data_IF_290014555439
#
_entry.id   IF_290014555439
#
_cell.length_a   1.000
_cell.length_b   1.000
_cell.length_c   1.000
_cell.angle_alpha   90.00
_cell.angle_beta   90.00
_cell.angle_gamma   90.00
#
_symmetry.space_group_name_H-M   'P 1'
#
loop_
_entity.id
_entity.type
_entity.pdbx_description
1 polymer ?
#
# COMPACT_ATOMS: atom_id res chain seq x y z
N UNK A 1 12.77 33.32 -5.88
CA UNK A 1 11.55 31.74 -4.57
C UNK A 1 10.73 31.59 -5.94
N UNK A 2 10.15 30.48 -5.95
CA UNK A 2 9.40 30.00 -6.35
C UNK A 2 8.29 29.70 -5.24
N UNK A 3 6.80 30.08 -5.88
CA UNK A 3 6.11 30.03 -4.37
C UNK A 3 5.81 28.57 -4.42
N UNK A 4 5.88 28.70 -2.84
CA UNK A 4 5.16 27.05 -2.28
C UNK A 4 4.04 26.20 -2.49
N UNK A 5 4.02 25.39 -3.41
CA UNK A 5 2.88 24.86 -4.07
C UNK A 5 1.75 24.83 -3.09
N UNK A 6 0.51 25.38 -2.91
CA UNK A 6 -0.53 25.38 -1.92
C UNK A 6 -1.37 24.30 -1.65
N UNK A 7 -0.68 23.45 -1.56
CA UNK A 7 -1.41 21.88 -1.12
C UNK A 7 -1.58 21.83 0.32
N UNK A 8 -2.87 20.62 0.15
CA UNK A 8 -4.20 20.63 1.53
C UNK A 8 -3.68 19.12 1.34
N UNK A 9 -3.51 18.55 2.55
CA UNK A 9 -4.04 17.03 2.20
C UNK A 9 -5.26 17.13 3.18
N UNK A 10 -6.05 15.83 2.75
CA UNK A 10 -7.04 15.54 3.44
C UNK A 10 -7.22 14.15 3.40
N UNK A 11 -7.97 13.95 4.98
CA UNK A 11 -7.88 12.24 5.48
C UNK A 11 -9.04 11.60 5.03
N UNK A 12 -9.77 10.61 4.63
CA UNK A 12 -10.65 10.46 4.70
C UNK A 12 -11.11 8.55 4.99
N UNK A 13 -12.09 8.47 6.13
CA UNK A 13 -12.40 7.52 6.59
C UNK A 13 -13.24 6.20 5.21
N UNK A 14 -13.50 6.77 4.37
CA UNK A 14 -14.06 5.26 2.94
C UNK A 14 -13.50 6.08 1.93
N UNK A 15 -13.10 5.24 1.04
CA UNK A 15 -12.91 5.55 -0.79
C UNK A 15 -14.31 5.97 -0.75
N UNK A 16 -15.51 6.18 -0.24
CA UNK A 16 -16.56 6.45 -0.96
C UNK A 16 -16.51 7.92 -0.75
N UNK A 17 -16.15 8.27 0.37
CA UNK A 17 -16.20 9.88 1.12
C UNK A 17 -15.10 10.96 -0.18
N UNK A 18 -13.90 10.02 -1.21
CA UNK A 18 -13.77 10.43 -2.30
C UNK A 18 -14.41 10.56 -3.56
N UNK A 19 -14.69 9.67 -3.96
CA UNK A 19 -15.66 9.29 -4.77
C UNK A 19 -15.12 8.80 -6.31
N UNK A 20 -15.99 8.23 -6.90
CA UNK A 20 -14.99 7.33 -7.57
C UNK A 20 -14.02 8.27 -8.82
N UNK A 21 -14.73 9.12 -8.86
CA UNK A 21 -14.40 10.44 -10.11
C UNK A 21 -12.89 10.66 -9.86
N UNK A 22 -13.01 11.20 -8.86
CA UNK A 22 -12.10 11.78 -8.00
C UNK A 22 -10.88 11.04 -7.83
N UNK A 23 -10.97 9.79 -7.16
CA UNK A 23 -9.98 8.32 -7.05
C UNK A 23 -9.50 8.14 -8.55
N UNK A 24 -10.18 7.84 -8.97
CA UNK A 24 -9.83 6.78 -10.61
C UNK A 24 -9.18 7.81 -11.30
N UNK A 25 -9.52 8.82 -11.02
CA UNK A 25 -8.62 10.66 -12.05
C UNK A 25 -6.86 9.81 -11.83
N UNK A 26 -6.58 9.54 -10.90
CA UNK A 26 -5.42 9.32 -9.90
C UNK A 26 -4.92 7.97 -10.74
N UNK A 27 -5.80 6.63 -10.15
CA UNK A 27 -5.51 5.35 -10.23
C UNK A 27 -5.38 4.74 -11.89
N UNK A 28 -6.38 5.39 -12.53
CA UNK A 28 -6.59 5.02 -13.73
C UNK A 28 -5.46 4.36 -15.09
N UNK A 29 -4.53 5.52 -14.92
CA UNK A 29 -3.36 5.99 -15.49
C UNK A 29 -2.34 4.91 -15.38
N UNK A 30 -2.84 4.31 -14.01
CA UNK A 30 -1.45 2.80 -13.30
C UNK A 30 -1.87 1.69 -14.43
N UNK A 31 -3.20 1.41 -14.91
CA UNK A 31 -3.16 0.13 -14.98
C UNK A 31 -3.30 -0.99 -14.40
N UNK A 32 -3.45 -0.28 -12.86
CA UNK A 32 -3.40 -1.70 -11.42
C UNK A 32 -4.68 -1.81 -11.29
N UNK A 33 -5.48 -2.90 -11.48
CA UNK A 33 -6.75 -2.98 -11.40
C UNK A 33 -7.19 -3.31 -9.33
N UNK A 34 -5.69 -3.28 -8.99
CA UNK A 34 -6.00 -3.41 -7.24
C UNK A 34 -6.09 -2.26 -6.63
N UNK A 35 -5.91 -0.87 -7.40
CA UNK A 35 -5.54 0.70 -6.86
C UNK A 35 -6.69 1.44 -7.21
N UNK A 36 -8.17 0.15 -8.03
CA UNK A 36 -9.30 1.11 -8.44
C UNK A 36 -10.01 1.21 -7.44
N UNK A 37 -10.72 2.06 -7.84
CA UNK A 37 -11.97 2.36 -6.91
C UNK A 37 -12.90 1.25 -6.58
N UNK A 38 -13.19 0.67 -7.71
CA UNK A 38 -14.02 -0.42 -7.48
C UNK A 38 -13.53 -2.15 -6.38
N UNK A 39 -12.57 -1.91 -6.83
CA UNK A 39 -11.51 -2.87 -6.19
C UNK A 39 -11.41 -2.61 -4.30
N UNK A 40 -10.90 -1.50 -3.90
CA UNK A 40 -11.60 -0.80 -2.76
C UNK A 40 -12.05 -0.75 -2.18
N UNK A 41 -13.42 -0.09 -2.80
CA UNK A 41 -14.80 0.23 -1.96
C UNK A 41 -15.36 -1.59 -2.09
N UNK A 42 -14.95 -2.56 -2.82
CA UNK A 42 -15.56 -3.66 -2.79
C UNK A 42 -15.35 -4.22 -1.39
N UNK A 43 -13.91 -3.79 -1.32
CA UNK A 43 -13.27 -4.10 0.13
C UNK A 43 -13.74 -3.98 1.18
N UNK A 44 -14.05 -2.33 1.50
CA UNK A 44 -14.97 -1.66 2.16
C UNK A 44 -16.38 -2.09 2.44
N UNK A 45 -17.31 -2.20 1.14
CA UNK A 45 -18.57 -2.33 1.51
C UNK A 45 -18.75 -3.76 1.53
N UNK A 46 -18.24 -5.23 1.37
CA UNK A 46 -18.16 -6.05 1.99
C UNK A 46 -17.42 -6.25 3.24
N UNK A 47 -16.90 -5.44 3.94
CA UNK A 47 -16.63 -5.42 5.09
C UNK A 47 -15.41 -6.12 5.48
N UNK A 48 -14.73 -6.78 4.98
CA UNK A 48 -13.71 -6.83 4.24
C UNK A 48 -11.92 -6.22 5.32
N UNK A 49 -12.51 -5.24 4.78
CA UNK A 49 -11.63 -3.66 5.13
C UNK A 49 -12.29 -2.49 5.62
N UNK A 50 -12.76 -2.77 6.92
CA UNK A 50 -13.13 -2.43 7.90
C UNK A 50 -12.56 -2.24 9.43
N UNK A 51 -12.74 -1.56 10.15
CA UNK A 51 -11.98 -0.94 11.57
C UNK A 51 -12.58 -2.41 12.43
N UNK A 52 -13.44 -3.15 11.78
CA UNK A 52 -14.01 -4.30 13.12
C UNK A 52 -12.49 -5.08 12.25
N UNK A 53 -12.44 -5.54 11.53
CA UNK A 53 -11.35 -6.14 11.07
C UNK A 53 -10.28 -5.76 10.92
N UNK A 54 -9.76 -5.00 11.42
CA UNK A 54 -8.62 -3.97 11.82
C UNK A 54 -7.79 -3.25 10.89
N UNK A 55 -9.10 -3.22 9.88
CA UNK A 55 -8.70 -2.33 8.84
C UNK A 55 -9.33 -1.03 8.49
N UNK A 56 -9.18 0.02 9.23
CA UNK A 56 -9.84 1.27 9.18
C UNK A 56 -9.30 1.93 8.20
N UNK A 57 -10.30 2.72 7.05
CA UNK A 57 -9.43 3.07 6.29
C UNK A 57 -9.09 4.46 6.77
N UNK A 58 -7.94 5.62 6.35
CA UNK A 58 -7.77 6.50 6.37
C UNK A 58 -6.95 7.28 4.79
N UNK A 59 -7.73 6.84 3.91
CA UNK A 59 -6.96 7.39 2.79
C UNK A 59 -6.52 8.72 2.80
N UNK A 60 -5.59 9.07 1.45
CA UNK A 60 -4.70 10.50 1.77
C UNK A 60 -5.42 11.12 0.31
N UNK A 61 -5.78 12.26 0.03
CA UNK A 61 -6.04 12.78 -0.53
C UNK A 61 -5.11 14.13 -1.14
N UNK A 62 -4.02 14.62 -2.07
CA UNK A 62 -3.49 15.68 -2.19
C UNK A 62 -4.27 17.28 -2.80
N UNK A 63 -4.86 17.70 -1.99
CA UNK A 63 -5.72 18.84 -2.85
C UNK A 63 -4.72 20.22 -3.24
N UNK A 64 -4.96 20.25 -4.20
CA UNK A 64 -4.53 21.47 -5.24
C UNK A 64 -5.78 23.01 -5.29
N UNK A 65 -5.38 23.77 -6.11
CA UNK A 65 -6.31 24.97 -6.46
C UNK A 65 -7.62 24.22 -6.66
N UNK A 66 -8.48 25.16 -5.84
CA UNK A 66 -10.27 24.51 -6.53
C UNK A 66 -10.80 23.18 -6.24
N UNK A 67 -10.43 22.87 -5.22
CA UNK A 67 -10.44 21.75 -4.33
C UNK A 67 -10.01 20.56 -5.32
N UNK A 68 -9.01 20.09 -6.41
CA UNK A 68 -8.93 19.48 -7.68
C UNK A 68 -8.26 18.03 -6.70
N UNK A 69 -8.59 17.28 -6.79
CA UNK A 69 -7.74 16.05 -6.66
C UNK A 69 -6.01 16.08 -7.36
N UNK A 70 -4.88 16.22 -6.73
CA UNK A 70 -3.72 16.29 -7.24
C UNK A 70 -2.94 14.73 -7.32
N UNK A 71 -3.52 13.62 -6.07
CA UNK A 71 -3.33 12.36 -5.99
C UNK A 71 -3.75 12.34 -4.63
N UNK A 72 -3.31 10.43 -4.59
CA UNK A 72 -4.31 9.84 -3.77
C UNK A 72 -3.28 8.38 -3.14
N UNK A 73 -3.25 8.43 -1.81
CA UNK A 73 -2.90 6.95 -1.36
C UNK A 73 -3.88 6.50 -0.79
N UNK A 74 -4.09 5.00 -1.26
CA UNK A 74 -4.61 3.85 -0.19
C UNK A 74 -4.10 3.96 1.50
N UNK A 75 -4.71 3.88 2.46
CA UNK A 75 -3.77 4.20 3.81
C UNK A 75 -4.84 3.68 4.67
N UNK A 76 -4.50 2.89 5.75
CA UNK A 76 -5.18 2.22 6.54
C UNK A 76 -4.45 2.21 8.23
N UNK A 77 -5.22 2.37 9.09
CA UNK A 77 -5.38 2.16 10.12
C UNK A 77 -5.30 0.96 10.86
N UNK A 78 -4.23 0.48 11.02
CA UNK A 78 -4.31 -1.43 11.23
C UNK A 78 -4.36 -1.69 13.08
N UNK A 79 -4.73 -2.68 13.28
CA UNK A 79 -4.76 -2.93 14.62
C UNK A 79 -4.02 -4.24 14.80
N UNK A 80 -3.86 -4.71 13.75
CA UNK A 80 -2.69 -5.79 13.72
C UNK A 80 -2.60 -6.44 11.93
N UNK A 81 -1.36 -7.06 11.73
CA UNK A 81 -0.71 -7.23 10.37
C UNK A 81 -1.44 -8.48 9.88
N UNK A 82 -3.07 -8.96 10.33
CA UNK A 82 -3.51 -10.03 9.50
C UNK A 82 -3.84 -9.15 8.30
N UNK A 83 -3.55 -10.21 6.94
CA UNK A 83 -4.01 -9.88 5.50
C UNK A 83 -3.25 -8.84 4.95
N UNK A 84 -2.04 -8.35 5.47
CA UNK A 84 -0.80 -8.01 5.14
C UNK A 84 0.00 -8.43 3.87
N UNK A 85 0.03 -9.32 4.79
CA UNK A 85 1.24 -10.62 3.91
C UNK A 85 2.44 -10.43 4.14
N UNK A 86 2.93 -9.68 5.20
CA UNK A 86 4.55 -8.60 5.27
C UNK A 86 4.33 -9.35 6.63
N UNK A 87 5.44 -10.28 6.90
CA UNK A 87 4.91 -11.40 8.25
C UNK A 87 6.33 -10.33 9.16
N UNK A 88 5.60 -9.33 10.19
CA UNK A 88 6.30 -8.65 10.87
C UNK A 88 5.98 -9.12 12.16
N UNK A 89 5.37 -10.31 12.82
CA UNK A 89 5.54 -10.80 14.49
C UNK A 89 6.55 -10.64 15.11
N UNK A 90 7.68 -10.91 14.79
CA UNK A 90 9.09 -11.05 15.36
C UNK A 90 8.88 -9.39 15.81
N UNK A 91 9.40 -8.26 14.87
CA UNK A 91 9.30 -6.88 15.11
C UNK A 91 8.27 -7.08 16.06
N UNK A 92 7.13 -6.91 15.89
CA UNK A 92 5.84 -6.58 16.94
C UNK A 92 6.14 -7.32 18.46
N UNK A 93 6.41 -8.31 18.43
CA UNK A 93 7.13 -9.04 19.95
C UNK A 93 8.42 -8.61 20.23
N UNK A 94 9.55 -7.86 19.68
CA UNK A 94 10.19 -7.44 19.98
C UNK A 94 9.82 -5.94 20.75
N UNK A 95 9.03 -4.98 19.62
CA UNK A 95 9.00 -3.88 20.30
C UNK A 95 8.17 -3.90 21.19
N UNK A 96 7.16 -4.74 21.46
CA UNK A 96 6.40 -5.41 23.23
C UNK A 96 7.42 -5.41 23.89
N UNK A 97 8.55 -5.74 23.91
CA UNK A 97 8.99 -7.20 24.90
C UNK A 97 10.16 -5.87 25.16
N UNK A 98 10.48 -4.47 24.29
CA UNK A 98 11.16 -3.06 24.47
C UNK A 98 10.12 -2.28 25.56
N UNK A 99 8.53 -3.09 25.63
CA UNK A 99 7.87 -1.94 26.66
C UNK A 99 7.05 -0.65 25.51
N UNK A 100 7.16 -0.82 24.36
CA UNK A 100 6.37 -0.21 22.96
C UNK A 100 5.23 -0.92 22.56
N UNK A 101 4.34 -0.06 22.14
CA UNK A 101 3.03 -0.46 21.92
C UNK A 101 3.39 -0.58 20.02
N UNK A 102 3.31 -1.67 19.58
CA UNK A 102 3.14 -1.77 17.92
C UNK A 102 2.09 -1.76 17.26
N UNK A 103 1.00 -1.49 17.37
CA UNK A 103 -0.60 -1.55 17.05
C UNK A 103 -1.09 -0.36 18.16
N UNK A 104 -1.44 0.31 16.86
CA UNK A 104 -2.21 0.65 16.17
C UNK A 104 -0.87 1.15 15.25
N UNK A 105 -1.34 0.71 14.14
CA UNK A 105 0.21 1.33 12.86
C UNK A 105 -0.22 2.51 11.31
N UNK A 106 -0.08 2.58 11.01
CA UNK A 106 -0.60 3.33 9.56
C UNK A 106 0.44 2.02 8.58
N UNK A 107 -0.35 1.97 7.68
CA UNK A 107 -0.22 0.78 6.18
C UNK A 107 -0.56 1.64 4.93
N UNK A 108 0.21 2.03 4.22
CA UNK A 108 -0.40 2.03 2.99
C UNK A 108 0.15 0.69 1.96
N UNK A 109 -1.45 -0.25 1.64
CA UNK A 109 -1.17 -0.96 0.99
C UNK A 109 -2.63 -1.29 0.32
N UNK A 110 -2.42 -2.45 -0.44
CA UNK A 110 -3.98 -2.52 -1.11
C UNK A 110 -4.36 -3.81 -0.16
N UNK A 111 -5.54 -4.30 0.39
CA UNK A 111 -6.08 -5.45 1.28
C UNK A 111 -5.88 -6.28 0.62
N UNK A 112 -5.50 -7.52 1.15
CA UNK A 112 -5.26 -8.79 1.37
C UNK A 112 -4.90 -9.28 0.06
N UNK A 113 -3.68 -8.37 -1.13
CA UNK A 113 -2.92 -8.27 -2.26
C UNK A 113 -1.67 -7.96 -1.95
N UNK A 114 -1.28 -8.63 -1.97
CA UNK A 114 0.36 -9.41 -2.16
C UNK A 114 1.00 -9.09 -3.24
N UNK A 115 0.59 -8.23 -4.01
CA UNK A 115 1.19 -7.80 -5.67
C UNK A 115 1.80 -6.44 -5.47
N UNK A 116 3.49 -6.23 -5.97
CA UNK A 116 3.83 -5.08 -6.28
C UNK A 116 2.76 -3.95 -7.10
N UNK A 117 2.86 -2.48 -6.88
CA UNK A 117 2.32 -1.59 -7.26
C UNK A 117 2.22 -0.41 -6.82
N UNK A 118 1.71 0.85 -7.40
CA UNK A 118 1.49 2.15 -6.76
C UNK A 118 1.18 2.16 -6.09
N UNK A 119 1.07 2.86 -4.86
CA UNK A 119 0.50 3.07 -3.56
C UNK A 119 0.08 4.52 -3.58
N UNK A 120 1.16 5.28 -4.26
CA UNK A 120 1.23 6.70 -4.56
C UNK A 120 0.81 7.35 -5.92
N UNK A 121 -0.75 7.45 -5.98
CA UNK A 121 -1.37 7.85 -7.69
C UNK A 121 -1.33 9.28 -7.29
N UNK A 122 -1.40 9.55 -8.67
CA UNK A 122 -0.77 10.93 -9.13
C UNK A 122 -1.89 11.31 -10.55
N UNK A 123 -2.74 12.58 -10.21
CA UNK A 123 -3.80 12.86 -11.22
C UNK A 123 -2.71 13.07 -12.78
N UNK A 124 -3.45 12.76 -14.14
CA UNK A 124 -2.96 13.40 -15.02
C UNK A 124 -2.32 14.83 -15.14
N UNK A 125 -1.16 15.07 -15.75
CA UNK A 125 -0.73 16.08 -15.94
C UNK A 125 0.10 17.04 -14.56
N UNK A 126 -0.21 16.35 -13.39
CA UNK A 126 0.64 16.38 -12.51
C UNK A 126 2.60 16.19 -12.39
N UNK A 127 3.22 16.57 -11.60
CA UNK A 127 4.39 16.53 -11.23
C UNK A 127 4.71 15.10 -9.95
N UNK A 128 4.86 13.71 -10.94
CA UNK A 128 4.51 12.24 -9.77
C UNK A 128 5.65 12.46 -9.00
N UNK A 129 6.71 13.34 -8.92
CA UNK A 129 8.23 13.19 -8.11
C UNK A 129 7.08 14.16 -6.75
N UNK A 130 6.67 15.80 -7.45
CA UNK A 130 5.93 16.34 -6.20
C UNK A 130 5.18 15.58 -6.10
N UNK A 131 4.16 15.22 -6.51
CA UNK A 131 3.09 14.41 -6.01
C UNK A 131 3.44 13.67 -4.55
N UNK A 132 4.28 12.61 -5.39
CA UNK A 132 4.85 11.68 -4.26
C UNK A 132 5.06 12.14 -3.13
N UNK A 133 6.17 12.62 -2.91
CA UNK A 133 6.96 13.58 -1.59
C UNK A 133 6.02 13.88 -1.24
N UNK A 134 4.78 14.58 -1.64
CA UNK A 134 4.12 15.26 -0.70
C UNK A 134 3.42 14.61 0.09
N UNK A 135 2.61 13.25 -0.40
CA UNK A 135 1.53 12.28 -0.30
C UNK A 135 2.61 11.39 0.80
N UNK A 136 3.90 11.40 0.80
CA UNK A 136 4.51 10.64 1.72
C UNK A 136 5.57 11.63 2.95
N UNK A 137 5.11 12.66 2.61
CA UNK A 137 5.33 14.35 3.56
C UNK A 137 4.44 13.90 4.65
N UNK A 138 2.85 13.98 3.72
CA UNK A 138 1.47 14.16 4.91
C UNK A 138 1.58 12.41 5.44
N UNK A 139 1.47 11.22 4.89
CA UNK A 139 1.60 10.46 5.70
C UNK A 139 2.74 10.23 6.95
N UNK A 140 3.92 10.58 6.30
CA UNK A 140 4.27 10.66 8.00
C UNK A 140 3.80 11.60 8.84
N UNK A 141 3.36 12.89 8.75
CA UNK A 141 3.06 13.87 9.60
C UNK A 141 1.81 12.92 10.29
N UNK A 142 0.80 12.13 9.58
CA UNK A 142 -0.55 11.86 10.02
C UNK A 142 0.36 10.78 11.15
N UNK A 143 0.60 10.19 10.76
CA UNK A 143 1.67 9.16 11.82
C UNK A 143 1.97 9.78 12.75
N UNK A 144 2.42 10.71 13.02
CA UNK A 144 3.19 11.69 14.52
C UNK A 144 1.87 12.05 14.96
N UNK A 145 0.82 12.74 13.95
CA UNK A 145 -0.27 13.69 15.01
C UNK A 145 -1.30 12.32 15.47
N UNK A 146 -1.53 11.12 14.66
CA UNK A 146 -2.23 9.86 15.68
C UNK A 146 -1.63 9.56 17.14
N UNK A 147 -0.80 9.98 16.97
CA UNK A 147 0.51 9.15 17.72
C UNK A 147 0.64 7.35 17.88
N UNK A 148 0.51 6.86 16.10
CA UNK A 148 0.47 5.66 16.31
C UNK A 148 2.44 4.90 16.34
N UNK A 149 2.49 3.98 16.10
CA UNK A 149 3.80 3.11 16.18
C UNK A 149 4.47 3.62 15.18
N UNK A 150 4.20 3.68 13.83
CA UNK A 150 4.43 3.72 12.52
C UNK A 150 3.90 3.87 11.43
N UNK A 151 4.23 4.38 10.49
CA UNK A 151 4.28 4.15 9.09
C UNK A 151 4.59 3.06 8.20
N UNK A 152 3.58 2.20 7.69
CA UNK A 152 4.32 1.11 6.80
C UNK A 152 3.87 0.90 5.47
N UNK A 153 4.50 0.77 3.83
CA UNK A 153 4.17 0.87 2.84
C UNK A 153 4.66 -0.27 1.88
N UNK A 154 3.52 -1.25 1.78
CA UNK A 154 3.87 -2.70 1.53
C UNK A 154 3.87 -2.75 -0.40
N UNK A 155 4.64 -3.56 -0.43
CA UNK A 155 4.77 -4.14 -1.84
C UNK A 155 4.75 -2.51 -2.63
N UNK A 156 4.96 -1.51 -2.63
CA UNK A 156 5.53 -0.49 -3.66
C UNK A 156 6.05 -0.94 -4.68
N UNK A 157 6.05 0.24 -5.52
CA UNK A 157 6.96 0.04 -6.96
C UNK A 157 8.04 0.29 -6.77
N UNK A 158 9.48 0.16 -6.98
CA UNK A 158 10.66 0.57 -7.36
C UNK A 158 11.31 2.11 -6.86
N UNK A 159 10.50 2.85 -7.36
CA UNK A 159 10.81 4.39 -7.39
C UNK A 159 9.75 4.77 -6.29
N UNK A 160 8.85 4.40 -6.30
CA UNK A 160 8.34 4.61 -4.98
C UNK A 160 9.21 3.82 -3.32
N UNK A 161 9.86 2.50 -3.39
CA UNK A 161 10.16 2.28 -2.46
C UNK A 161 11.99 3.36 -2.05
N UNK A 162 12.33 3.41 -3.33
CA UNK A 162 13.81 4.82 -3.43
C UNK A 162 13.27 5.87 -2.84
N UNK A 163 11.89 6.64 -3.68
CA UNK A 163 11.66 7.91 -2.70
C UNK A 163 11.53 7.92 -1.26
N UNK A 164 10.46 7.09 -0.76
CA UNK A 164 10.45 7.10 0.32
C UNK A 164 11.71 6.36 1.31
N UNK A 165 12.91 5.68 0.56
CA UNK A 165 14.46 5.92 1.36
C UNK A 165 14.67 7.33 1.58
N UNK A 166 14.81 8.01 0.45
CA UNK A 166 15.25 9.11 0.58
C UNK A 166 14.84 10.25 1.77
N UNK A 167 13.38 9.78 1.46
CA UNK A 167 12.75 10.52 2.83
C UNK A 167 12.66 9.56 4.87
N UNK A 168 14.36 8.88 4.23
CA UNK A 168 14.65 8.34 5.74
C UNK A 168 14.11 7.07 6.49
N UNK A 169 12.71 6.64 5.84
CA UNK A 169 12.09 5.52 5.78
C UNK A 169 13.10 4.47 5.63
N UNK A 170 12.28 3.31 6.59
CA UNK A 170 13.97 2.23 6.40
C UNK A 170 13.30 1.26 5.55
N UNK A 171 14.30 0.57 4.96
CA UNK A 171 13.72 -0.19 3.41
C UNK A 171 13.97 -1.49 3.94
N UNK A 172 12.89 -2.31 3.52
CA UNK A 172 13.02 -3.58 3.79
C UNK A 172 13.06 -4.50 2.36
N UNK A 173 13.14 -5.59 2.12
CA UNK A 173 13.04 -6.56 1.42
C UNK A 173 12.68 -8.07 2.21
N UNK A 174 12.39 -8.69 1.13
CA UNK A 174 11.74 -10.02 1.50
C UNK A 174 11.70 -10.90 0.08
N UNK A 175 11.34 -11.98 -0.01
CA UNK A 175 11.74 -13.09 -1.36
C UNK A 175 10.03 -13.14 -1.01
N UNK A 176 9.81 -13.26 -2.30
CA UNK A 176 8.36 -13.97 -2.62
C UNK A 176 8.76 -14.87 -4.36
N UNK A 177 7.74 -16.10 -3.79
CA UNK A 177 7.93 -17.37 -4.79
C UNK A 177 7.02 -17.10 -5.77
N UNK A 178 7.11 -16.75 -6.96
CA UNK A 178 6.35 -16.86 -8.25
C UNK A 178 6.17 -17.99 -9.12
N UNK A 179 5.32 -18.18 -9.18
CA UNK A 179 5.13 -19.98 -10.36
C UNK A 179 4.79 -19.03 -11.68
N UNK A 180 6.24 -19.26 -12.76
CA UNK A 180 5.85 -19.09 -14.18
C UNK A 180 5.61 -20.13 -14.77
N UNK A 181 4.71 -20.22 -15.50
CA UNK A 181 4.57 -21.10 -16.50
C UNK A 181 5.45 -21.03 -17.62
N UNK A 182 6.48 -22.07 -17.83
CA UNK A 182 7.50 -22.44 -19.13
C UNK A 182 6.98 -23.22 -19.87
N UNK A 183 5.90 -22.79 -20.55
CA UNK A 183 5.38 -23.70 -21.37
C UNK A 183 4.26 -24.88 -21.41
N UNK A 184 4.11 -25.04 -20.07
CA UNK A 184 3.46 -26.54 -20.01
C UNK A 184 1.61 -26.18 -20.58
N UNK A 185 1.51 -27.19 -21.11
CA UNK A 185 -0.01 -27.69 -22.01
C UNK A 185 -0.84 -27.90 -21.27
N UNK A 186 -0.64 -28.52 -20.53
CA UNK A 186 -1.53 -29.37 -19.30
C UNK A 186 -0.82 -29.36 -17.64
N UNK A 187 -1.81 -29.58 -17.10
CA UNK A 187 -0.79 -29.75 -15.06
C UNK A 187 -0.58 -30.84 -15.34
N UNK A 188 -0.18 -32.03 -15.68
CA UNK A 188 0.02 -33.12 -15.96
C UNK A 188 1.95 -33.13 -16.41
N UNK A 189 2.36 -32.24 -17.49
CA UNK A 189 3.27 -31.60 -18.10
C UNK A 189 3.86 -30.90 -16.78
N UNK A 190 3.14 -29.90 -16.05
CA UNK A 190 3.95 -29.10 -14.69
C UNK A 190 4.36 -30.45 -13.39
N UNK A 191 3.42 -31.33 -13.43
CA UNK A 191 3.69 -32.42 -12.37
C UNK A 191 4.98 -33.13 -12.86
N UNK A 192 4.78 -33.72 -14.20
CA UNK A 192 5.77 -34.61 -14.60
C UNK A 192 7.62 -33.85 -14.37
N UNK A 193 7.87 -32.39 -14.55
CA UNK A 193 8.36 -31.72 -14.25
C UNK A 193 8.96 -31.42 -12.67
N UNK A 194 7.77 -31.40 -11.94
CA UNK A 194 8.03 -30.61 -10.76
C UNK A 194 8.34 -32.39 -9.54
N UNK A 195 7.93 -33.81 -9.93
CA UNK A 195 8.03 -34.71 -9.81
C UNK A 195 9.40 -35.34 -9.78
N UNK A 196 10.28 -34.72 -10.62
CA UNK A 196 11.54 -35.47 -10.88
C UNK A 196 12.41 -34.42 -9.78
N UNK A 197 11.96 -33.37 -9.35
CA UNK A 197 12.50 -32.20 -8.59
C UNK A 197 12.71 -32.86 -7.41
N UNK A 198 11.31 -33.03 -6.64
CA UNK A 198 10.76 -32.94 -5.22
C UNK A 198 11.30 -34.66 -4.81
N UNK A 199 11.60 -35.12 -5.65
CA UNK A 199 12.16 -37.02 -5.61
C UNK A 199 13.50 -36.94 -5.65
N UNK A 200 14.30 -36.03 -5.57
CA UNK A 200 15.89 -35.77 -5.20
C UNK A 200 16.29 -34.98 -4.28
N UNK A 201 15.48 -34.15 -3.68
CA UNK A 201 15.81 -33.70 -2.60
C UNK A 201 16.02 -34.81 -1.16
N UNK A 202 15.18 -35.88 -1.28
CA UNK A 202 14.55 -36.26 -0.17
C UNK A 202 15.61 -38.34 -0.06
N UNK A 203 16.51 -37.88 -0.79
CA UNK A 203 17.53 -38.90 -0.45
C UNK A 203 18.80 -38.58 0.39
#
# INVERSE_FOLDING_TARGET
>A
MSPTPDFTLQVHDSIAAIGRDAWDACAAATGDPFVSFDFLHACEASGSAVPSEGWGPRHLTLMGPGDTVLGCMPLYLKGHSQGEYVFDHSWADAYQRAGGRYYPKLLGAVPFTPATGPRFLHAPGTDEATVRAALIQGALTLTERMGVSSLHVNFPTEAEWSAMGDARMLRRQDMQFIWRNDGYQSFDDFLAEIGRASCRERV
#
